data_IF_790609830838
#
_entry.id   IF_790609830838
#
_cell.length_a   1.000
_cell.length_b   1.000
_cell.length_c   1.000
_cell.angle_alpha   90.00
_cell.angle_beta   90.00
_cell.angle_gamma   90.00
#
_symmetry.space_group_name_H-M   'P 1'
#
loop_
_entity.id
_entity.type
_entity.pdbx_description
1 polymer ?
#
# COMPACT_ATOMS: atom_id res chain seq x y z
N UNK A 1 -11.39 9.92 5.29
CA UNK A 1 -10.97 8.71 5.51
C UNK A 1 -10.56 8.05 6.76
N UNK A 2 -9.26 8.75 7.01
CA UNK A 2 -8.41 8.38 8.47
C UNK A 2 -9.39 8.10 9.69
N UNK A 3 -9.89 9.12 10.11
CA UNK A 3 -10.83 9.21 10.87
C UNK A 3 -12.09 7.98 11.07
N UNK A 4 -12.55 7.84 9.97
CA UNK A 4 -13.71 6.48 9.38
C UNK A 4 -12.84 5.24 9.30
N UNK A 5 -11.41 5.21 8.82
CA UNK A 5 -11.10 3.83 8.96
C UNK A 5 -10.70 3.32 10.55
N UNK A 6 -10.29 4.54 11.02
CA UNK A 6 -10.18 4.05 12.42
C UNK A 6 -11.39 3.32 13.03
N UNK A 7 -12.53 3.58 12.98
CA UNK A 7 -13.57 3.68 13.47
C UNK A 7 -14.65 2.00 13.17
N UNK A 8 -14.20 2.08 11.83
CA UNK A 8 -14.24 0.54 10.92
C UNK A 8 -13.70 -0.40 11.65
N UNK A 9 -12.31 0.00 11.88
CA UNK A 9 -11.60 -1.40 12.46
C UNK A 9 -11.71 -1.29 13.83
N UNK A 10 -11.92 -0.53 14.27
CA UNK A 10 -12.98 -1.45 16.03
C UNK A 10 -13.98 -2.23 15.96
N UNK A 11 -14.49 -2.62 14.80
CA UNK A 11 -15.33 -3.56 14.60
C UNK A 11 -15.07 -4.91 14.52
N UNK A 12 -13.27 -4.97 14.03
CA UNK A 12 -12.57 -6.40 13.97
C UNK A 12 -11.60 -6.23 15.39
N UNK A 13 -11.69 -7.34 16.24
CA UNK A 13 -10.91 -7.24 17.33
C UNK A 13 -9.88 -8.05 16.75
N UNK A 14 -8.49 -7.52 17.29
CA UNK A 14 -7.38 -7.89 16.92
C UNK A 14 -6.55 -7.89 15.39
N UNK A 15 -7.48 -7.10 14.95
CA UNK A 15 -7.11 -6.25 13.26
C UNK A 15 -6.47 -5.08 13.51
N UNK A 16 -5.74 -4.43 13.03
CA UNK A 16 -4.50 -2.83 13.53
C UNK A 16 -5.13 -2.10 12.16
N UNK A 17 -5.01 -0.43 12.02
CA UNK A 17 -4.66 0.26 11.35
C UNK A 17 -3.48 0.92 11.40
N UNK A 18 -2.69 1.12 10.25
CA UNK A 18 -1.19 1.48 9.98
C UNK A 18 -1.69 2.37 9.29
N UNK A 19 -1.56 4.08 9.92
CA UNK A 19 -1.49 5.55 8.94
C UNK A 19 -0.18 5.82 8.39
N UNK A 20 0.26 5.49 7.26
CA UNK A 20 1.73 6.08 6.25
C UNK A 20 1.40 7.21 5.48
N UNK A 21 0.55 8.17 6.38
CA UNK A 21 0.70 9.33 5.83
C UNK A 21 -0.49 9.47 4.53
N UNK A 22 -0.20 9.47 3.55
CA UNK A 22 -0.82 9.02 2.57
C UNK A 22 -1.50 7.87 1.93
N UNK A 23 -0.87 6.85 2.37
CA UNK A 23 -1.65 5.30 2.40
C UNK A 23 -1.74 5.27 3.66
N UNK A 24 -2.65 3.34 3.64
CA UNK A 24 -2.89 2.99 5.37
C UNK A 24 -3.00 1.50 4.97
N UNK A 25 -2.33 0.86 5.82
CA UNK A 25 -2.31 -0.52 6.07
C UNK A 25 -3.15 -1.14 7.00
N UNK A 26 -4.13 -2.06 6.33
CA UNK A 26 -5.28 -3.07 7.59
C UNK A 26 -4.48 -3.90 8.09
N UNK A 27 -3.82 -4.60 9.05
CA UNK A 27 -2.85 -5.57 9.23
C UNK A 27 -4.04 -6.37 9.89
N UNK A 28 -3.89 -8.04 9.63
CA UNK A 28 -4.64 -8.44 9.61
C UNK A 28 -4.28 -9.99 10.83
N UNK A 29 -2.67 -9.84 10.82
CA UNK A 29 -1.96 -11.10 11.45
C UNK A 29 -2.63 -11.56 12.80
N UNK A 30 -2.99 -10.92 13.59
CA UNK A 30 -3.46 -11.36 14.64
C UNK A 30 -5.26 -11.97 14.68
N UNK A 31 -5.54 -11.96 13.46
CA UNK A 31 -6.84 -11.80 13.17
C UNK A 31 -6.84 -12.24 11.94
N UNK A 32 -6.55 -13.73 11.49
CA UNK A 32 -6.61 -13.91 10.33
C UNK A 32 -8.43 -14.26 9.33
N UNK A 33 -9.08 -14.22 10.92
CA UNK A 33 -10.62 -14.70 10.06
C UNK A 33 -11.64 -13.27 9.69
N UNK A 34 -10.43 -12.05 9.82
CA UNK A 34 -11.06 -11.01 9.33
C UNK A 34 -10.40 -10.64 7.88
N UNK A 35 -9.64 -11.61 7.38
CA UNK A 35 -8.94 -11.19 6.21
C UNK A 35 -10.12 -10.49 4.78
N UNK A 36 -10.94 -11.36 4.89
CA UNK A 36 -12.12 -11.05 3.74
C UNK A 36 -12.63 -10.02 4.24
N UNK A 37 -13.07 -9.61 4.62
CA UNK A 37 -13.97 -8.81 5.20
C UNK A 37 -13.07 -7.48 5.07
N UNK A 38 -11.62 -7.33 5.19
CA UNK A 38 -10.82 -6.00 5.61
C UNK A 38 -10.55 -5.81 3.94
N UNK A 39 -10.31 -7.14 3.38
CA UNK A 39 -9.75 -6.89 1.98
C UNK A 39 -11.03 -6.30 0.83
N UNK A 40 -12.13 -6.83 1.41
CA UNK A 40 -13.61 -6.10 0.93
C UNK A 40 -13.70 -5.24 1.27
N UNK A 41 -13.62 -4.50 2.65
CA UNK A 41 -13.74 -3.06 2.93
C UNK A 41 -12.64 -1.86 2.03
N UNK A 42 -11.21 -2.55 1.85
CA UNK A 42 -10.68 -1.72 1.52
C UNK A 42 -10.86 -2.00 -0.22
N UNK A 43 -11.25 -2.91 -0.84
CA UNK A 43 -11.89 -2.56 -2.40
C UNK A 43 -13.27 -1.54 -2.43
N UNK A 44 -13.87 -1.88 -1.60
CA UNK A 44 -14.99 -0.82 -1.27
C UNK A 44 -14.42 0.45 -1.29
N UNK A 45 -13.17 1.07 -0.63
CA UNK A 45 -13.09 2.31 -0.71
C UNK A 45 -11.93 2.06 -1.72
N UNK A 46 -11.25 1.40 -2.38
CA UNK A 46 -10.61 2.25 -3.84
C UNK A 46 -12.02 2.46 -4.79
N UNK A 47 -12.84 1.59 -4.83
CA UNK A 47 -13.73 2.04 -5.35
C UNK A 47 -14.94 3.58 -5.27
N UNK A 48 -14.59 3.88 -4.00
CA UNK A 48 -14.81 5.32 -3.78
C UNK A 48 -14.18 6.37 -4.61
N UNK A 49 -12.65 6.22 -4.20
CA UNK A 49 -11.50 6.77 -4.22
C UNK A 49 -10.92 6.51 -5.20
N UNK A 50 -11.18 6.31 -6.52
CA UNK A 50 -10.69 5.79 -8.20
C UNK A 50 -9.10 5.89 -8.32
N UNK A 51 -8.73 7.22 -7.40
CA UNK A 51 -7.39 7.87 -7.32
C UNK A 51 -6.31 6.85 -6.19
N UNK A 52 -6.90 5.80 -5.24
CA UNK A 52 -6.11 5.07 -4.71
C UNK A 52 -6.36 3.72 -5.09
N UNK A 53 -5.43 2.85 -4.44
CA UNK A 53 -4.96 1.60 -5.40
C UNK A 53 -4.71 0.50 -4.05
N UNK A 54 -5.04 -0.65 -4.41
CA UNK A 54 -5.39 -1.51 -3.55
C UNK A 54 -4.06 -2.30 -3.33
N UNK A 55 -3.03 -2.82 -2.82
CA UNK A 55 -2.23 -3.90 -2.72
C UNK A 55 -2.26 -4.83 -1.46
N UNK A 56 -2.18 -6.04 -2.23
CA UNK A 56 -1.83 -7.39 -0.83
C UNK A 56 -0.76 -7.28 -0.40
N UNK A 57 -0.63 -7.99 0.87
CA UNK A 57 0.72 -8.47 1.30
C UNK A 57 0.35 -9.28 2.39
N UNK A 58 1.31 -9.53 2.85
CA UNK A 58 1.34 -10.82 3.95
C UNK A 58 0.84 -10.54 5.38
N UNK A 59 -0.82 -11.33 5.35
CA UNK A 59 -1.35 -10.34 6.43
C UNK A 59 -1.49 -8.92 6.47
N UNK A 60 -1.80 -8.40 5.42
CA UNK A 60 -2.50 -6.57 5.50
C UNK A 60 -2.80 -6.67 3.89
N UNK A 61 -4.05 -5.83 3.98
CA UNK A 61 -4.17 -4.79 2.56
C UNK A 61 -4.13 -3.49 2.70
N UNK A 62 -3.14 -3.32 1.74
CA UNK A 62 -3.05 -1.97 2.07
C UNK A 62 -3.56 -0.96 1.00
N UNK A 63 -4.04 0.43 1.19
CA UNK A 63 -4.69 1.49 0.34
C UNK A 63 -3.49 2.63 -0.21
N UNK A 64 -3.34 2.58 -1.22
CA UNK A 64 -2.12 3.61 -1.22
C UNK A 64 -2.82 4.47 -2.31
N UNK A 65 -2.28 5.82 -2.74
CA UNK A 65 -2.45 6.82 -3.58
C UNK A 65 -1.97 5.75 -5.50
N UNK A 66 -3.15 5.86 -6.45
CA UNK A 66 -2.89 4.81 -7.44
C UNK A 66 -1.81 5.65 -8.56
N UNK A 67 -0.61 4.70 -9.33
CA UNK A 67 0.68 5.24 -9.55
C UNK A 67 1.56 6.01 -8.77
N UNK A 68 1.34 5.34 -7.39
CA UNK A 68 3.18 5.14 -6.60
C UNK A 68 3.16 3.49 -6.38
N UNK A 69 4.18 3.36 -7.38
CA UNK A 69 5.47 2.56 -7.39
C UNK A 69 6.53 2.51 -6.89
N UNK A 70 7.43 1.88 -6.45
CA UNK A 70 8.91 1.68 -6.64
C UNK A 70 9.24 2.13 -7.98
N UNK A 71 9.05 1.43 -9.34
CA UNK A 71 9.48 1.68 -10.32
C UNK A 71 9.14 2.90 -10.88
N UNK A 72 8.18 3.90 -10.32
CA UNK A 72 7.51 5.22 -10.86
C UNK A 72 8.62 6.17 -10.25
N UNK A 73 8.81 5.85 -8.67
CA UNK A 73 9.76 6.20 -7.96
C UNK A 73 11.02 6.34 -8.24
N UNK A 74 12.17 5.10 -8.53
CA UNK A 74 12.78 5.17 -9.39
C UNK A 74 13.16 5.68 -10.63
N UNK A 75 11.96 5.88 -12.01
CA UNK A 75 12.24 6.86 -12.76
C UNK A 75 12.36 8.28 -12.48
N UNK A 76 11.65 8.88 -11.33
CA UNK A 76 11.35 9.92 -11.17
C UNK A 76 12.88 10.02 -10.22
N UNK A 77 13.25 9.75 -9.66
CA UNK A 77 15.17 9.83 -9.50
C UNK A 77 16.05 10.38 -10.46
N UNK A 78 15.80 9.35 -11.15
CA UNK A 78 16.66 8.90 -12.61
C UNK A 78 16.27 10.48 -13.44
N UNK A 79 15.50 10.93 -13.57
CA UNK A 79 15.12 12.30 -13.77
C UNK A 79 15.26 14.20 -12.95
N UNK A 80 16.61 13.40 -12.11
CA UNK A 80 17.27 14.36 -10.97
C UNK A 80 18.50 14.57 -10.84
N UNK A 81 19.10 15.78 -10.69
CA UNK A 81 20.73 15.42 -9.88
C UNK A 81 20.56 14.42 -8.56
N UNK A 82 21.70 13.84 -8.46
CA UNK A 82 22.74 13.39 -9.53
C UNK A 82 22.44 12.42 -10.19
N UNK A 83 21.24 11.51 -10.40
CA UNK A 83 21.18 10.13 -10.90
C UNK A 83 20.98 10.87 -12.20
N UNK A 84 20.66 11.20 -12.65
CA UNK A 84 20.95 12.02 -14.25
C UNK A 84 21.90 11.42 -14.75
N UNK A 85 21.29 10.25 -16.00
CA UNK A 85 22.64 9.74 -16.84
C UNK A 85 23.43 8.49 -16.38
N UNK A 86 23.41 8.27 -15.14
CA UNK A 86 23.72 7.28 -14.09
C UNK A 86 22.63 5.73 -14.46
N UNK A 87 23.39 4.63 -14.36
CA UNK A 87 22.72 3.37 -14.35
C UNK A 87 22.03 2.46 -12.98
N UNK A 88 20.80 2.66 -12.84
CA UNK A 88 20.10 2.64 -11.75
C UNK A 88 20.42 1.21 -11.08
N UNK A 89 20.58 1.26 -9.69
CA UNK A 89 20.83 -0.72 -9.32
C UNK A 89 19.82 -0.76 -8.47
N UNK A 90 19.10 -1.45 -8.26
CA UNK A 90 18.11 -1.36 -6.96
C UNK A 90 17.97 -3.26 -6.73
N UNK A 91 17.63 -2.97 -5.14
CA UNK A 91 17.73 -4.15 -4.81
C UNK A 91 16.12 -4.39 -3.73
N UNK A 92 15.64 -5.53 -3.46
CA UNK A 92 14.62 -5.55 -3.17
C UNK A 92 14.12 -7.02 -2.52
N UNK A 93 12.93 -6.95 -1.59
CA UNK A 93 13.07 -8.99 -0.79
C UNK A 93 11.47 -9.19 -0.98
N UNK A 94 10.66 -8.18 -1.71
CA UNK A 94 8.94 -8.03 -1.43
C UNK A 94 8.24 -7.90 -2.75
N UNK A 95 7.01 -8.38 -2.74
CA UNK A 95 6.28 -8.49 -3.68
C UNK A 95 6.19 -6.64 -4.37
N UNK A 96 6.16 -5.68 -3.73
CA UNK A 96 6.14 -4.56 -3.81
C UNK A 96 7.66 -3.90 -4.54
N UNK A 97 8.50 -4.73 -4.36
CA UNK A 97 9.38 -4.16 -5.21
C UNK A 97 9.67 -5.05 -7.03
N UNK A 98 8.96 -5.24 -7.07
CA UNK A 98 8.87 -6.01 -8.84
C UNK A 98 8.52 -4.68 -9.64
N UNK A 99 8.18 -3.90 -9.33
CA UNK A 99 7.54 -2.96 -9.87
C UNK A 99 8.96 -2.22 -10.22
N UNK A 100 10.11 -2.14 -9.18
CA UNK A 100 11.24 -1.53 -9.66
C UNK A 100 12.13 -2.47 -10.01
N UNK A 101 11.89 -3.83 -10.17
CA UNK A 101 12.63 -4.50 -10.96
C UNK A 101 12.25 -4.56 -12.21
N UNK A 102 11.50 -4.10 -13.02
CA UNK A 102 10.80 -3.68 -14.21
C UNK A 102 11.16 -2.80 -14.81
#
# INVERSE_FOLDING_TARGET
>A
ISVQLHTVIAQYPGAELEAKGMAFALHYRQAPQHEDALVTLAQRITQIWPQMALQQGKCVVEIKPRGTSKGEAIAAFMQEAPFIGRTPVFLGDDLTDESGFA
#
